data_IF_308078187285
#
_entry.id   IF_308078187285
#
_cell.length_a   1.000
_cell.length_b   1.000
_cell.length_c   1.000
_cell.angle_alpha   90.00
_cell.angle_beta   90.00
_cell.angle_gamma   90.00
#
_symmetry.space_group_name_H-M   'P 1'
#
loop_
_entity.id
_entity.type
_entity.pdbx_description
1 polymer ?
#
# COMPACT_ATOMS: atom_id res chain seq x y z
N UNK A 1 12.05 4.45 10.31
CA UNK A 1 11.74 2.80 10.67
C UNK A 1 10.55 2.51 10.14
N UNK A 2 10.43 1.33 9.75
CA UNK A 2 9.08 1.19 9.21
C UNK A 2 8.65 -0.58 9.03
N UNK A 3 7.52 -0.98 9.02
CA UNK A 3 7.37 -2.73 8.67
C UNK A 3 7.00 -2.82 7.54
N UNK A 4 7.40 -3.75 6.52
CA UNK A 4 6.87 -4.62 5.32
C UNK A 4 5.91 -5.89 5.69
N UNK A 5 4.71 -5.69 5.36
CA UNK A 5 3.33 -6.47 5.07
C UNK A 5 3.29 -7.63 4.12
N UNK A 6 3.34 -8.41 4.00
CA UNK A 6 3.13 -9.28 2.62
C UNK A 6 1.45 -9.43 2.87
N UNK A 7 1.07 -9.37 1.48
CA UNK A 7 -0.06 -9.29 1.81
C UNK A 7 -0.61 -11.39 1.57
N UNK A 8 0.81 -11.86 1.56
CA UNK A 8 0.19 -13.85 1.15
C UNK A 8 0.63 -13.58 3.02
N UNK A 9 0.08 -14.58 3.63
CA UNK A 9 -0.19 -14.82 5.20
C UNK A 9 0.15 -13.95 6.26
N UNK A 10 -0.82 -12.75 5.90
CA UNK A 10 -1.72 -11.36 6.66
C UNK A 10 -2.54 -12.12 7.62
N UNK A 11 -2.54 -11.75 8.79
CA UNK A 11 -3.31 -12.08 9.57
C UNK A 11 -4.61 -10.96 9.40
N UNK A 12 -5.64 -11.52 9.58
CA UNK A 12 -6.74 -10.77 9.79
C UNK A 12 -7.38 -9.22 10.91
N UNK A 13 -6.35 -9.36 11.09
CA UNK A 13 -6.33 -8.30 12.67
C UNK A 13 -5.45 -7.17 12.11
N UNK A 14 -4.33 -7.02 11.13
CA UNK A 14 -3.58 -6.51 10.98
C UNK A 14 -3.97 -6.23 9.65
N UNK A 15 -4.68 -6.64 8.75
CA UNK A 15 -5.63 -6.00 7.58
C UNK A 15 -5.91 -5.51 7.50
N UNK A 16 -7.45 -5.61 8.70
CA UNK A 16 -8.59 -4.55 9.28
C UNK A 16 -7.67 -3.35 9.59
N UNK A 17 -6.68 -3.55 10.48
CA UNK A 17 -6.05 -1.95 10.68
C UNK A 17 -5.24 -1.31 9.46
N UNK A 18 -4.69 -2.03 8.71
CA UNK A 18 -4.61 -1.31 7.65
C UNK A 18 -5.44 -0.88 6.67
N UNK A 19 -6.55 -1.05 6.50
CA UNK A 19 -8.16 -0.49 5.87
C UNK A 19 -8.04 0.11 7.30
N UNK A 20 -8.17 0.35 7.74
CA UNK A 20 -8.59 1.56 8.97
C UNK A 20 -7.87 2.57 8.32
N UNK A 21 -6.22 2.59 8.90
CA UNK A 21 -5.60 3.25 8.55
C UNK A 21 -5.42 3.94 7.44
N UNK A 22 -6.45 3.77 6.29
CA UNK A 22 -6.34 4.14 4.62
C UNK A 22 -4.74 3.64 3.76
N UNK A 23 -4.15 2.37 4.42
CA UNK A 23 -3.12 1.98 3.92
C UNK A 23 -3.04 1.19 3.17
N UNK A 24 -4.23 0.12 2.97
CA UNK A 24 -4.28 -1.16 2.30
C UNK A 24 -4.93 -0.69 0.85
N UNK A 25 -4.44 -1.65 -0.07
CA UNK A 25 -4.96 -1.18 -1.58
C UNK A 25 -5.69 -2.62 -1.56
N UNK A 26 -6.70 -2.31 -2.52
CA UNK A 26 -8.64 -3.18 -2.41
C UNK A 26 -7.91 -4.10 -3.57
N UNK A 27 -8.26 -5.30 -3.37
CA UNK A 27 -8.22 -6.07 -4.73
C UNK A 27 -9.52 -6.02 -5.29
N UNK A 28 -9.04 -5.77 -7.11
CA UNK A 28 -10.57 -6.24 -7.75
C UNK A 28 -10.76 -4.88 -8.18
N UNK A 29 -10.07 -4.16 -8.71
CA UNK A 29 -10.47 -2.61 -10.09
C UNK A 29 -10.65 -3.90 -11.11
N UNK A 30 -12.12 -3.81 -12.01
CA UNK A 30 -12.13 -4.55 -13.16
C UNK A 30 -11.34 -4.31 -14.52
N UNK A 31 -10.74 -3.29 -13.78
CA UNK A 31 -10.01 -3.46 -15.02
C UNK A 31 -8.10 -3.55 -14.87
N UNK A 32 -8.29 -3.73 -13.80
CA UNK A 32 -6.56 -4.45 -13.46
C UNK A 32 -6.60 -5.81 -13.58
N UNK A 33 -7.91 -6.88 -13.59
CA UNK A 33 -8.58 -7.83 -13.60
C UNK A 33 -8.37 -7.88 -14.95
N UNK A 34 -9.07 -6.99 -15.78
CA UNK A 34 -9.19 -7.39 -17.68
C UNK A 34 -7.85 -7.02 -18.21
N UNK A 35 -6.74 -6.46 -17.24
CA UNK A 35 -5.39 -6.19 -17.75
C UNK A 35 -4.33 -7.12 -17.16
N UNK A 36 -5.22 -8.35 -16.77
CA UNK A 36 -4.17 -9.79 -15.84
C UNK A 36 -3.67 -9.31 -15.06
N UNK A 37 -3.36 -7.84 -14.29
CA UNK A 37 -2.56 -6.92 -13.61
C UNK A 37 -2.99 -7.95 -11.95
N UNK A 38 -3.83 -8.09 -11.91
CA UNK A 38 -4.55 -9.28 -10.72
C UNK A 38 -4.04 -10.76 -10.56
N UNK A 39 -3.36 -11.32 -11.61
CA UNK A 39 -3.07 -12.17 -11.77
C UNK A 39 -2.25 -12.73 -10.65
N UNK A 40 -2.29 -14.21 -10.19
CA UNK A 40 -1.75 -14.99 -9.22
C UNK A 40 -1.82 -13.70 -7.61
N UNK A 41 -3.21 -13.08 -7.61
CA UNK A 41 -3.47 -12.86 -5.80
C UNK A 41 -3.93 -13.39 -5.09
N UNK A 42 -3.43 -13.14 -3.81
CA UNK A 42 -2.40 -12.04 -3.22
C UNK A 42 -0.80 -12.09 -3.78
N UNK A 43 -0.28 -13.27 -4.10
CA UNK A 43 1.27 -13.32 -4.27
C UNK A 43 1.98 -12.53 -4.65
N UNK A 44 3.29 -12.59 -3.82
CA UNK A 44 3.99 -11.20 -4.48
C UNK A 44 3.86 -9.81 -4.17
N UNK A 45 2.34 -9.49 -3.42
CA UNK A 45 2.11 -8.10 -3.13
C UNK A 45 2.31 -7.47 -1.50
N UNK A 46 2.27 -6.64 -1.47
CA UNK A 46 2.67 -6.40 -0.56
C UNK A 46 2.72 -4.68 -0.25
N UNK A 47 3.30 -4.09 1.60
CA UNK A 47 3.18 -3.10 1.77
C UNK A 47 4.08 -2.82 2.73
N UNK A 48 4.72 -1.56 2.41
CA UNK A 48 5.40 -0.91 3.49
C UNK A 48 4.86 0.55 4.23
N UNK A 49 4.99 0.81 5.39
CA UNK A 49 4.90 2.01 5.68
C UNK A 49 5.64 2.03 6.82
N UNK A 50 6.36 3.65 7.12
CA UNK A 50 6.67 4.01 8.57
C UNK A 50 5.92 3.94 9.25
N UNK A 51 6.41 3.75 10.96
CA UNK A 51 5.66 4.16 12.03
C UNK A 51 4.64 5.32 11.90
N UNK A 52 5.03 6.46 11.25
CA UNK A 52 4.38 7.26 11.38
C UNK A 52 3.62 7.96 10.45
N UNK A 53 3.44 6.83 9.37
CA UNK A 53 2.61 6.61 8.38
C UNK A 53 2.02 7.66 7.14
N UNK A 54 3.30 8.42 7.31
CA UNK A 54 3.41 9.53 6.96
C UNK A 54 4.72 9.77 5.23
N UNK A 55 4.52 7.75 5.05
CA UNK A 55 5.59 7.13 4.06
C UNK A 55 5.41 5.79 3.86
N UNK A 56 4.46 4.86 2.41
CA UNK A 56 3.83 4.28 2.35
C UNK A 56 4.52 3.72 1.16
N UNK A 57 4.72 2.90 0.50
CA UNK A 57 4.75 2.29 -0.97
C UNK A 57 3.73 0.71 -0.95
N UNK A 58 3.34 0.64 -1.81
CA UNK A 58 2.73 -0.63 -2.26
C UNK A 58 3.21 -1.29 -3.60
N UNK A 59 3.68 -2.77 -3.11
CA UNK A 59 4.58 -3.42 -4.18
C UNK A 59 3.33 -4.20 -4.75
N UNK A 60 3.33 -4.64 -6.32
CA UNK A 60 2.69 -5.07 -7.13
C UNK A 60 1.55 -4.71 -7.40
N UNK A 61 1.03 -3.56 -6.69
CA UNK A 61 -0.51 -3.37 -7.04
C UNK A 61 -1.31 -3.11 -8.66
N UNK A 62 -0.77 -2.11 -9.23
CA UNK A 62 -0.63 -1.76 -10.80
C UNK A 62 0.89 -1.61 -10.62
N UNK A 63 1.15 -0.88 -10.48
CA UNK A 63 3.04 -0.96 -10.98
C UNK A 63 3.95 -1.65 -10.06
N UNK A 64 4.94 -2.10 -9.96
CA UNK A 64 5.92 -2.60 -9.82
C UNK A 64 6.27 -2.03 -7.78
N UNK A 65 5.93 -0.88 -8.12
CA UNK A 65 6.16 0.47 -6.94
C UNK A 65 5.67 1.51 -6.99
N UNK A 66 4.59 1.95 -6.20
CA UNK A 66 3.83 3.09 -5.78
C UNK A 66 4.23 3.59 -4.33
N UNK A 67 5.03 4.50 -4.87
CA UNK A 67 5.68 5.46 -3.65
C UNK A 67 4.44 6.64 -3.21
N UNK A 68 4.12 6.74 -1.91
CA UNK A 68 3.20 7.55 -1.47
C UNK A 68 3.89 8.28 -0.08
N UNK A 69 3.59 9.74 0.07
CA UNK A 69 4.06 10.56 1.12
C UNK A 69 3.32 10.96 1.50
N UNK A 70 2.57 11.50 2.44
CA UNK A 70 1.29 11.94 2.99
C UNK A 70 1.15 13.01 4.01
N UNK A 71 0.54 13.67 4.55
CA UNK A 71 0.11 14.46 5.72
C UNK A 71 -0.86 15.07 5.61
N UNK A 72 -1.26 15.60 7.39
CA UNK A 72 -2.32 16.52 7.31
C UNK A 72 -1.99 17.45 7.45
N UNK A 73 -2.67 18.23 6.89
CA UNK A 73 -2.71 19.82 6.39
C UNK A 73 -1.93 19.78 4.65
N UNK A 74 -1.68 21.04 4.31
CA UNK A 74 -1.19 21.30 2.87
C UNK A 74 0.15 22.15 2.69
N UNK A 75 0.93 21.52 3.54
CA UNK A 75 2.73 21.72 3.21
C UNK A 75 3.22 20.87 2.43
N UNK A 76 3.00 21.22 1.58
CA UNK A 76 3.61 20.31 -0.18
C UNK A 76 5.11 20.37 -0.01
N UNK A 77 5.75 20.91 0.81
CA UNK A 77 7.13 21.44 0.74
C UNK A 77 8.10 20.24 1.43
N UNK A 78 7.30 20.09 2.89
CA UNK A 78 7.67 18.94 3.63
C UNK A 78 7.43 17.39 2.80
N UNK A 79 6.12 17.37 2.04
CA UNK A 79 5.94 16.12 1.31
C UNK A 79 7.00 15.70 0.66
N UNK A 80 7.08 16.67 -0.26
CA UNK A 80 8.39 16.54 -1.38
C UNK A 80 9.83 16.11 -1.09
N UNK A 81 9.74 16.26 0.14
CA UNK A 81 11.44 16.97 0.75
C UNK A 81 11.62 15.63 0.82
N UNK A 82 10.73 14.42 1.60
CA UNK A 82 11.09 13.30 1.99
C UNK A 82 11.54 12.43 1.20
#
# INVERSE_FOLDING_TARGET
>A
KGKYHPLTGIDKATQQQLIDDHILFKEGDRFLQQANACRYWPTGRGIYHKDAKNFLLWCNEEYHLSIITQQKGGDLKTIFQR
#
